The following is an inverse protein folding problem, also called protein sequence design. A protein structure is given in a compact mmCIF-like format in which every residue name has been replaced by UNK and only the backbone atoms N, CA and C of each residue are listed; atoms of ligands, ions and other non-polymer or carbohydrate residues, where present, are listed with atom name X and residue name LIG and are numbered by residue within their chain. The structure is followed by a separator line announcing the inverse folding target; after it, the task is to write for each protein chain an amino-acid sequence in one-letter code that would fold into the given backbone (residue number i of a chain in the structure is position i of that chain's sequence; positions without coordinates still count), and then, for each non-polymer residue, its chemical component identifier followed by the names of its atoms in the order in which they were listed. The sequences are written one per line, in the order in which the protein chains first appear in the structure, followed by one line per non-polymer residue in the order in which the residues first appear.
data_IF_405781981305
#
_entry.id   IF_405781981305
#
_cell.length_a   1.000
_cell.length_b   1.000
_cell.length_c   1.000
_cell.angle_alpha   90.00
_cell.angle_beta   90.00
_cell.angle_gamma   90.00
#
_symmetry.space_group_name_H-M   'P 1'
#
loop_
_entity.id
_entity.type
_entity.pdbx_description
1 polymer ?
#
# COMPACT_ATOMS: atom_id res chain seq x y z
N UNK A 1 -15.05 3.77 -6.60
CA UNK A 1 -15.82 2.51 -6.21
C UNK A 1 -16.41 2.70 -4.69
N UNK A 2 -17.95 2.71 -4.63
CA UNK A 2 -17.66 2.11 -3.17
C UNK A 2 -18.45 0.97 -3.26
N UNK A 3 -18.71 -0.50 -2.19
CA UNK A 3 -19.22 -1.39 -2.41
C UNK A 3 -20.42 -1.70 -0.98
N UNK A 4 -21.57 -2.46 -1.38
CA UNK A 4 -22.62 -2.60 -0.33
C UNK A 4 -21.96 -3.99 0.46
N UNK A 5 -21.10 -4.37 0.05
CA UNK A 5 -20.80 -6.11 0.17
C UNK A 5 -19.04 -5.89 0.59
N UNK A 6 -18.73 -6.83 1.24
CA UNK A 6 -17.31 -7.15 1.09
C UNK A 6 -16.69 -7.93 -0.13
N UNK A 7 -16.18 -7.04 -0.72
CA UNK A 7 -15.28 -7.49 -1.99
C UNK A 7 -14.12 -9.43 -1.31
N UNK A 8 -13.93 -9.74 -2.24
CA UNK A 8 -13.27 -11.30 -2.03
C UNK A 8 -11.86 -10.58 -1.53
N UNK A 9 -11.47 -10.02 -2.50
CA UNK A 9 -10.32 -9.25 -1.28
C UNK A 9 -9.99 -8.91 0.04
N UNK A 10 -11.25 -7.97 0.37
CA UNK A 10 -11.48 -7.98 1.82
C UNK A 10 -11.79 -8.96 2.30
N UNK A 11 -12.74 -9.98 2.25
CA UNK A 11 -12.65 -11.17 3.17
C UNK A 11 -11.38 -11.64 3.70
N UNK A 12 -10.32 -12.08 2.11
CA UNK A 12 -9.32 -12.74 2.71
C UNK A 12 -8.28 -11.81 3.69
N UNK A 13 -8.36 -10.33 3.46
CA UNK A 13 -7.46 -9.52 4.20
C UNK A 13 -7.78 -9.99 5.95
N UNK A 14 -9.49 -9.55 6.08
CA UNK A 14 -10.26 -9.93 7.04
C UNK A 14 -9.79 -11.02 8.38
N UNK A 15 -9.86 -11.94 6.94
CA UNK A 15 -9.67 -13.83 7.76
C UNK A 15 -8.57 -13.77 8.39
N UNK A 16 -7.50 -13.23 7.63
CA UNK A 16 -6.32 -13.26 7.72
C UNK A 16 -5.59 -12.77 9.35
N UNK A 17 -6.25 -11.21 9.29
CA UNK A 17 -6.11 -10.75 10.52
C UNK A 17 -6.59 -11.02 11.72
N UNK A 18 -7.86 -11.69 11.23
CA UNK A 18 -8.80 -12.43 12.20
C UNK A 18 -8.14 -13.13 12.89
N UNK A 19 -7.17 -14.63 12.11
CA UNK A 19 -6.61 -16.13 12.90
C UNK A 19 -5.17 -15.01 13.00
N UNK A 20 -4.56 -14.09 12.61
CA UNK A 20 -3.13 -13.54 13.12
C UNK A 20 -3.65 -12.63 14.98
N UNK A 21 -4.79 -12.29 15.05
CA UNK A 21 -5.16 -11.58 16.33
C UNK A 21 -5.41 -12.99 17.44
N UNK A 22 -6.09 -13.87 17.00
CA UNK A 22 -6.42 -15.27 17.39
C UNK A 22 -5.01 -16.11 18.39
N UNK A 23 -4.46 -16.07 17.30
CA UNK A 23 -2.95 -16.56 17.49
C UNK A 23 -1.84 -15.82 18.45
N UNK A 24 -1.92 -14.45 18.67
CA UNK A 24 -0.93 -13.43 18.42
C UNK A 24 -1.28 -12.32 19.77
N UNK A 25 -2.48 -12.33 19.86
CA UNK A 25 -3.17 -10.99 20.44
C UNK A 25 -2.71 -9.74 19.83
N UNK A 26 -2.25 -9.58 18.76
CA UNK A 26 -2.04 -8.27 18.22
C UNK A 26 -2.57 -8.34 16.79
N UNK A 27 -3.21 -6.72 16.06
CA UNK A 27 -3.41 -6.26 15.05
C UNK A 27 -2.15 -6.47 14.16
N UNK A 28 -2.94 -7.94 13.67
CA UNK A 28 -1.74 -7.64 11.87
C UNK A 28 -1.40 -6.89 10.88
N UNK A 29 -2.69 -5.50 10.60
CA UNK A 29 -1.83 -4.62 10.12
C UNK A 29 -0.66 -3.21 10.69
N UNK A 30 -1.17 -3.07 11.69
CA UNK A 30 -0.13 -2.80 12.91
C UNK A 30 1.12 -3.68 13.23
N UNK A 31 1.62 -4.54 13.44
CA UNK A 31 2.66 -4.89 13.26
C UNK A 31 3.47 -5.06 11.85
N UNK A 32 2.65 -5.15 11.15
CA UNK A 32 3.18 -4.70 9.63
C UNK A 32 3.78 -3.27 9.45
N UNK A 33 2.88 -2.38 10.00
CA UNK A 33 3.66 -1.37 9.75
C UNK A 33 4.52 -0.83 10.39
N UNK A 34 4.74 -1.24 11.78
CA UNK A 34 5.39 -1.28 12.61
C UNK A 34 6.77 -1.85 12.44
N UNK A 35 6.77 -3.07 11.49
CA UNK A 35 8.04 -4.00 11.04
C UNK A 35 8.70 -2.75 10.03
N UNK A 36 7.72 -2.34 8.80
CA UNK A 36 8.18 -1.70 7.88
C UNK A 36 9.17 -0.88 8.65
N UNK A 37 9.01 -0.22 9.84
CA UNK A 37 8.80 1.54 9.83
C UNK A 37 10.42 1.31 10.82
N UNK A 38 10.55 -0.12 11.70
CA UNK A 38 11.91 -0.58 12.12
C UNK A 38 12.80 -0.76 10.98
N UNK A 39 12.69 -1.78 9.92
CA UNK A 39 13.58 -1.84 8.82
C UNK A 39 13.57 -1.18 8.15
N UNK A 40 13.02 -0.16 7.73
CA UNK A 40 13.39 1.24 7.02
C UNK A 40 13.42 0.54 5.52
N UNK A 41 13.83 -0.51 5.45
CA UNK A 41 14.54 -1.02 3.66
C UNK A 41 13.26 -0.34 2.68
N UNK A 42 12.16 -0.39 2.94
CA UNK A 42 11.04 -0.02 2.12
C UNK A 42 9.96 1.08 2.21
N UNK A 43 10.71 1.11 3.06
CA UNK A 43 10.10 3.10 3.68
C UNK A 43 10.71 4.02 1.91
N UNK A 44 9.82 4.68 1.64
CA UNK A 44 9.97 5.30 0.28
C UNK A 44 10.06 7.14 0.74
N UNK A 45 9.08 7.23 1.39
CA UNK A 45 9.20 8.71 2.10
C UNK A 45 8.05 9.20 3.55
N UNK A 46 8.31 9.41 4.32
CA UNK A 46 7.65 10.26 5.86
C UNK A 46 7.20 11.51 5.98
N UNK A 47 6.69 11.89 6.26
CA UNK A 47 6.28 12.68 7.16
C UNK A 47 5.70 13.05 8.57
N UNK A 48 4.85 13.94 9.14
CA UNK A 48 4.67 13.53 10.93
C UNK A 48 3.57 13.10 10.71
N UNK A 49 2.81 12.62 10.09
CA UNK A 49 1.50 11.87 10.35
C UNK A 49 1.74 10.80 9.25
N UNK A 50 1.88 10.67 7.96
CA UNK A 50 2.22 9.38 6.86
C UNK A 50 3.40 8.85 6.82
N UNK A 51 3.07 7.69 6.03
CA UNK A 51 4.86 6.96 5.48
C UNK A 51 4.30 6.21 4.33
N UNK A 52 4.75 6.26 3.25
CA UNK A 52 4.66 5.40 1.92
C UNK A 52 5.71 4.78 2.23
N UNK A 53 5.34 3.50 1.83
CA UNK A 53 6.17 2.25 1.52
C UNK A 53 5.88 1.11 0.76
N UNK A 54 7.13 0.32 0.17
CA UNK A 54 6.75 -0.67 -0.74
C UNK A 54 6.32 -2.04 -0.06
N UNK A 55 4.96 -2.28 0.35
CA UNK A 55 4.83 -3.27 1.02
C UNK A 55 5.73 -4.79 0.59
N UNK A 56 6.16 -5.77 1.44
CA UNK A 56 6.88 -6.96 1.69
C UNK A 56 6.14 -7.44 0.34
N UNK A 57 4.93 -8.12 0.43
CA UNK A 57 4.16 -8.89 -0.26
C UNK A 57 3.33 -7.98 -2.00
N UNK A 58 4.03 -7.10 -2.00
CA UNK A 58 3.72 -5.86 -3.24
C UNK A 58 3.65 -6.92 -4.01
N UNK A 59 2.57 -6.95 -5.30
CA UNK A 59 2.07 -7.69 -6.40
C UNK A 59 2.19 -7.31 -7.89
N UNK A 60 2.57 -5.35 -7.34
CA UNK A 60 3.43 -4.75 -8.85
C UNK A 60 4.39 -4.36 -8.82
N UNK A 61 5.46 -3.95 -9.35
CA UNK A 61 6.45 -3.82 -9.19
C UNK A 61 7.04 -2.60 -8.41
N UNK A 62 6.08 -1.53 -8.63
CA UNK A 62 6.43 0.12 -7.73
C UNK A 62 4.47 -0.03 -6.91
N UNK A 63 4.13 -1.22 -6.62
CA UNK A 63 3.22 -0.87 -5.55
C UNK A 63 3.42 -0.39 -4.49
N UNK A 64 3.05 1.01 -3.98
CA UNK A 64 3.15 2.00 -3.05
C UNK A 64 1.65 1.74 -2.07
N UNK A 65 1.89 1.42 -0.60
CA UNK A 65 1.13 2.34 0.25
C UNK A 65 1.29 3.14 1.20
N UNK A 66 0.61 3.99 0.93
CA UNK A 66 0.68 5.44 2.02
C UNK A 66 -0.56 5.18 3.35
N UNK A 67 0.14 4.91 4.50
CA UNK A 67 -0.65 5.05 5.62
C UNK A 67 -0.79 5.84 6.58
N UNK A 68 -1.32 6.09 7.38
CA UNK A 68 -1.17 7.39 8.65
C UNK A 68 -0.26 6.05 9.82
N UNK A 69 0.68 7.08 10.18
CA UNK A 69 1.14 6.79 11.29
C UNK A 69 0.34 6.39 12.74
N UNK A 70 -0.42 6.54 12.98
CA UNK A 70 -1.58 5.75 13.89
C UNK A 70 -2.73 5.09 13.42
N UNK A 71 -3.56 4.54 14.03
CA UNK A 71 -4.30 3.83 14.19
C UNK A 71 -5.08 4.40 13.48
N UNK A 72 -5.56 4.22 11.89
CA UNK A 72 -6.66 4.64 11.64
C UNK A 72 -7.20 3.52 10.82
N UNK A 73 -8.63 3.79 10.91
CA UNK A 73 -9.85 2.64 10.38
C UNK A 73 -10.29 3.20 8.90
N UNK A 74 -10.91 4.43 8.93
CA UNK A 74 -11.38 4.84 7.50
C UNK A 74 -11.29 6.54 7.61
N UNK A 75 -11.44 6.55 6.46
CA UNK A 75 -11.01 8.78 5.88
C UNK A 75 -11.68 9.50 7.00
N UNK A 76 -12.75 9.06 7.91
CA UNK A 76 -13.87 9.56 8.76
C UNK A 76 -12.93 9.99 9.70
N UNK A 77 -12.18 8.90 10.37
CA UNK A 77 -11.23 9.18 11.92
C UNK A 77 -9.60 9.58 11.34
N UNK A 78 -9.63 10.52 10.61
CA UNK A 78 -8.84 11.16 10.17
C UNK A 78 -8.59 12.50 11.06
N UNK A 79 -7.58 13.08 11.66
CA UNK A 79 -7.56 14.26 11.89
C UNK A 79 -7.42 15.07 10.97
N UNK A 80 -7.77 16.69 11.37
CA UNK A 80 -7.61 17.33 10.85
C UNK A 80 -6.20 17.70 10.29
N UNK A 81 -4.52 17.36 11.18
CA UNK A 81 -3.12 17.40 10.73
C UNK A 81 -3.13 16.30 9.87
N UNK A 82 -3.18 15.06 10.32
CA UNK A 82 -3.49 14.24 9.09
C UNK A 82 -3.75 14.82 7.74
N UNK A 83 -5.07 15.04 7.60
CA UNK A 83 -5.62 15.46 6.00
C UNK A 83 -4.97 16.67 5.92
N UNK A 84 -4.70 17.79 6.42
CA UNK A 84 -3.86 18.84 6.00
C UNK A 84 -2.22 18.75 5.60
N UNK A 85 -1.93 17.26 5.96
CA UNK A 85 -0.58 16.68 5.50
C UNK A 85 -0.14 16.04 3.96
N UNK A 86 -1.56 15.34 4.14
CA UNK A 86 -1.99 14.02 3.31
C UNK A 86 -1.23 14.43 1.81
N UNK A 87 -1.52 15.82 1.29
CA UNK A 87 -1.52 16.12 -0.31
C UNK A 87 0.02 16.42 -0.52
N UNK A 88 0.66 16.84 0.69
CA UNK A 88 2.13 16.93 0.29
C UNK A 88 2.82 15.34 0.06
N UNK A 89 2.53 14.06 0.96
CA UNK A 89 3.10 13.11 0.73
C UNK A 89 2.78 12.66 -0.64
N UNK A 90 1.32 12.84 -1.11
CA UNK A 90 0.44 12.16 -1.92
C UNK A 90 1.29 12.57 -3.58
N UNK A 91 1.26 14.11 -3.31
CA UNK A 91 2.50 14.77 -4.40
C UNK A 91 3.85 14.46 -4.45
N UNK A 92 4.38 13.69 -3.26
CA UNK A 92 5.80 13.57 -3.60
C UNK A 92 5.67 11.91 -4.01
N UNK A 93 4.76 11.30 -3.50
CA UNK A 93 4.79 10.07 -4.21
C UNK A 93 4.37 9.61 -5.85
N UNK A 94 3.71 10.38 -6.20
CA UNK A 94 3.05 10.17 -7.30
C UNK A 94 4.52 11.16 -8.55
N UNK A 95 5.32 12.07 -8.03
CA UNK A 95 6.74 12.73 -8.19
C UNK A 95 7.33 11.58 -8.47
N UNK A 96 7.82 10.87 -7.46
CA UNK A 96 8.51 9.94 -7.50
C UNK A 96 8.20 8.57 -8.67
N UNK A 97 6.70 8.18 -8.92
CA UNK A 97 6.79 7.33 -9.80
C UNK A 97 6.94 8.06 -10.86
N UNK A 98 7.03 9.11 -11.48
CA UNK A 98 7.22 9.20 -12.41
C UNK A 98 8.60 9.81 -13.32
N UNK A 99 8.96 10.32 -11.90
CA UNK A 99 10.68 10.46 -11.99
C UNK A 99 11.35 8.79 -12.26
N UNK A 100 10.64 7.24 -11.42
CA UNK A 100 11.15 6.37 -11.76
C UNK A 100 11.78 5.74 -13.59
N UNK A 101 11.14 6.29 -14.21
CA UNK A 101 11.36 5.95 -15.79
C UNK A 101 11.36 7.97 -16.74
N UNK A 102 11.76 8.67 -15.97
CA UNK A 102 11.79 9.94 -16.61
C UNK A 102 10.29 9.96 -17.51
N UNK A 103 9.34 9.60 -17.32
CA UNK A 103 7.86 9.37 -18.14
C UNK A 103 7.13 9.25 -17.14
N UNK A 104 5.65 10.11 -17.44
CA UNK A 104 4.50 9.78 -16.37
C UNK A 104 4.17 8.79 -16.28
N UNK A 105 3.90 7.69 -15.26
CA UNK A 105 3.79 6.69 -14.67
C UNK A 105 2.02 6.77 -14.68
N UNK A 106 1.27 5.50 -15.47
CA UNK A 106 -0.23 5.18 -15.25
C UNK A 106 0.17 4.58 -14.44
N UNK A 107 -1.36 4.75 -13.67
CA UNK A 107 -1.20 3.92 -12.44
C UNK A 107 -3.04 3.51 -11.94
N UNK A 108 -3.06 3.10 -11.02
CA UNK A 108 -4.38 2.56 -10.03
C UNK A 108 -3.98 2.86 -9.14
N UNK A 109 -4.92 3.95 -8.66
CA UNK A 109 -5.04 4.06 -6.68
C UNK A 109 -6.63 3.78 -6.03
N UNK A 110 -6.35 3.32 -5.15
CA UNK A 110 -8.06 3.13 -4.53
C UNK A 110 -7.10 3.49 -2.89
N UNK A 111 -8.13 4.05 -2.18
CA UNK A 111 -8.18 3.84 -0.81
C UNK A 111 -8.88 2.57 -0.55
N UNK A 112 -8.15 1.94 0.20
CA UNK A 112 -8.38 0.92 1.56
C UNK A 112 -8.52 1.19 2.87
N UNK A 113 -10.15 0.97 3.52
CA UNK A 113 -10.96 1.40 4.37
C UNK A 113 -11.21 0.02 5.22
N UNK A 114 -11.33 -0.07 6.56
CA UNK A 114 -11.67 -0.90 7.64
C UNK A 114 -13.36 -0.85 6.73
N UNK A 115 -14.07 -2.09 7.10
CA UNK A 115 -15.68 -2.76 7.00
C UNK A 115 -16.33 -2.04 7.61
N UNK A 116 -17.22 -1.77 7.75
CA UNK A 116 -18.19 -0.42 8.55
C UNK A 116 -18.86 -1.57 9.62
N UNK A 117 -19.15 -2.82 9.30
CA UNK A 117 -20.20 -3.61 10.51
C UNK A 117 -19.15 -4.54 11.13
N UNK A 118 -18.10 -5.16 10.47
CA UNK A 118 -17.60 -6.15 11.37
C UNK A 118 -15.98 -5.97 10.83
N UNK A 119 -14.90 -6.34 11.63
CA UNK A 119 -13.14 -5.89 11.76
C UNK A 119 -13.30 -4.58 11.40
N UNK A 120 -13.47 -3.53 12.23
CA UNK A 120 -13.14 -2.31 11.98
C UNK A 120 -12.26 -2.17 12.48
N UNK A 121 -11.27 -2.69 13.88
CA UNK A 121 -10.41 -3.04 14.74
C UNK A 121 -9.15 -3.60 13.99
N UNK A 122 -9.61 -4.27 13.09
CA UNK A 122 -8.36 -5.39 12.75
C UNK A 122 -7.80 -4.69 11.19
N UNK A 123 -8.26 -3.74 10.29
CA UNK A 123 -7.71 -3.32 8.92
C UNK A 123 -7.68 -1.99 9.67
N UNK A 124 -6.91 -1.41 8.47
CA UNK A 124 -6.48 0.08 8.67
C UNK A 124 -6.50 0.63 7.16
N UNK A 125 -6.81 2.00 7.08
CA UNK A 125 -6.67 2.82 6.39
C UNK A 125 -5.61 2.77 5.55
N UNK A 126 -5.24 2.77 4.38
CA UNK A 126 -4.34 3.10 3.70
C UNK A 126 -4.22 3.43 1.86
N UNK A 127 -3.74 3.98 1.18
CA UNK A 127 -3.67 4.58 -0.22
C UNK A 127 -3.01 3.79 -0.69
N UNK A 128 -3.72 2.67 -1.40
CA UNK A 128 -2.75 1.83 -2.32
C UNK A 128 -2.38 2.52 -3.85
N UNK A 129 -1.32 2.49 -4.00
CA UNK A 129 -0.53 2.89 -5.68
C UNK A 129 -0.14 1.78 -5.95
N UNK A 130 -0.79 1.18 -7.53
CA UNK A 130 -0.17 0.15 -8.40
C UNK A 130 0.14 0.84 -9.97
N UNK A 131 1.10 -0.04 -10.33
CA UNK A 131 1.36 0.53 -11.78
C UNK A 131 1.54 -0.99 -12.52
N UNK A 132 1.67 -1.06 -13.68
CA UNK A 132 1.19 -1.87 -14.42
C UNK A 132 2.57 -1.78 -14.95
N UNK A 133 3.19 -0.34 -15.15
CA UNK A 133 5.22 -0.61 -15.52
C UNK A 133 5.70 -1.26 -14.90
N UNK A 134 6.72 -2.48 -15.72
CA UNK A 134 7.82 -2.63 -15.10
C UNK A 134 9.27 -2.40 -15.08
N UNK A 135 9.02 -1.90 -16.44
CA UNK A 135 10.73 -1.01 -16.77
C UNK A 135 10.01 0.03 -18.28
N UNK A 136 11.27 1.24 -18.62
CA UNK A 136 10.91 1.24 -19.59
C UNK A 136 10.39 0.62 -20.95
N UNK A 137 9.22 1.73 -21.65
CA UNK A 137 8.14 0.68 -22.62
C UNK A 137 7.98 -0.62 -22.00
N UNK A 138 8.02 -1.36 -20.87
CA UNK A 138 7.46 -2.43 -21.01
C UNK A 138 6.35 -2.31 -19.57
N UNK A 139 5.13 -3.14 -20.25
CA UNK A 139 4.46 -3.49 -19.27
C UNK A 139 4.34 -5.01 -18.21
N UNK A 140 3.51 -4.73 -16.97
CA UNK A 140 3.57 -6.29 -16.26
C UNK A 140 2.08 -6.52 -16.90
N UNK A 141 2.29 -7.92 -17.65
CA UNK A 141 1.01 -8.25 -18.40
C UNK A 141 1.15 -9.35 -17.25
N UNK A 142 -0.53 -9.70 -16.38
CA UNK A 142 -0.70 -10.74 -15.96
C UNK A 142 -0.50 -12.36 -16.65
N UNK A 143 -0.08 -13.00 -15.71
CA UNK A 143 0.47 -14.31 -16.39
C UNK A 143 -0.56 -15.43 -15.58
N UNK A 144 -0.66 -16.49 -16.40
CA UNK A 144 -1.66 -17.62 -15.96
C UNK A 144 -2.17 -18.14 -14.28
N UNK A 145 -1.03 -18.01 -13.36
CA UNK A 145 -0.71 -17.80 -12.17
C UNK A 145 -1.58 -16.76 -11.64
N UNK A 146 -1.55 -15.60 -11.68
CA UNK A 146 -1.51 -14.54 -11.19
C UNK A 146 -3.31 -14.18 -11.94
N UNK A 147 -4.13 -14.23 -13.11
CA UNK A 147 -5.04 -14.38 -13.71
C UNK A 147 -6.08 -15.02 -12.93
N UNK A 148 -5.81 -16.73 -13.17
CA UNK A 148 -6.44 -17.80 -12.92
C UNK A 148 -6.07 -18.63 -11.26
N UNK A 149 -4.91 -17.80 -10.83
CA UNK A 149 -4.75 -18.43 -9.26
C UNK A 149 -5.09 -17.41 -8.17
N UNK A 150 -4.89 -16.18 -8.84
CA UNK A 150 -4.17 -15.10 -7.63
C UNK A 150 -2.95 -14.98 -7.18
N UNK A 151 -2.52 -15.73 -7.65
CA UNK A 151 -0.89 -15.92 -7.06
C UNK A 151 -0.02 -15.32 -7.71
N UNK A 152 0.41 -13.69 -7.38
CA UNK A 152 1.03 -12.76 -8.10
C UNK A 152 2.74 -13.19 -7.98
N UNK A 153 3.55 -13.21 -9.09
CA UNK A 153 5.03 -13.05 -8.98
C UNK A 153 5.23 -11.82 -9.30
N UNK A 154 6.86 -11.53 -8.69
CA UNK A 154 7.10 -10.44 -8.90
C UNK A 154 8.47 -10.46 -9.49
N UNK A 155 9.15 -9.73 -10.08
CA UNK A 155 9.96 -9.89 -11.10
C UNK A 155 10.96 -8.66 -10.81
N UNK A 156 10.82 -7.61 -9.65
CA UNK A 156 11.15 -6.83 -8.75
C UNK A 156 11.21 -6.46 -7.72
N UNK A 157 12.34 -6.69 -6.62
CA UNK A 157 12.18 -6.97 -5.02
C UNK A 157 11.84 -5.89 -4.53
N UNK A 158 11.22 -5.74 -3.69
CA UNK A 158 10.12 -4.65 -2.90
C UNK A 158 11.20 -3.58 -2.67
N UNK A 159 12.64 -3.97 -1.89
CA UNK A 159 13.77 -3.21 -1.58
C UNK A 159 14.15 -2.12 -3.03
N UNK A 160 14.42 -3.12 -3.97
CA UNK A 160 15.22 -2.18 -5.18
C UNK A 160 13.94 -1.63 -5.74
N UNK A 161 12.62 -1.54 -5.88
CA UNK A 161 11.76 -0.28 -6.02
C UNK A 161 12.15 0.28 -5.03
N UNK A 162 11.61 0.37 -3.54
CA UNK A 162 11.49 1.26 -2.51
C UNK A 162 12.76 1.88 -2.84
N UNK A 163 14.13 1.51 -3.18
CA UNK A 163 15.28 2.23 -3.55
C UNK A 163 15.33 2.85 -4.57
N UNK A 164 14.75 2.72 -5.74
CA UNK A 164 14.87 3.80 -7.28
C UNK A 164 13.67 4.76 -6.85
N UNK A 165 12.70 4.30 -6.00
CA UNK A 165 11.97 5.70 -6.01
C UNK A 165 12.33 6.47 -4.99
N UNK A 166 13.32 6.54 -3.91
CA UNK A 166 14.39 7.19 -2.98
C UNK A 166 14.97 8.02 -3.84
N UNK A 167 15.98 7.31 -4.88
CA UNK A 167 16.46 7.89 -5.90
C UNK A 167 16.24 8.79 -6.49
N UNK A 168 14.88 8.94 -6.98
CA UNK A 168 13.83 10.09 -7.83
C UNK A 168 14.39 11.28 -6.94
N UNK A 169 14.99 12.17 -7.90
CA UNK A 169 15.31 14.02 -7.52
C UNK A 169 14.47 14.24 -8.13
N UNK A 170 13.38 15.20 -7.13
CA UNK A 170 12.28 15.99 -7.20
C UNK A 170 12.28 17.09 -7.21
#
# INVERSE_FOLDING_TARGET
YAYSYLPPRVEKMLSAAKRYKELSGRVLFDEILKRELADKVRIVTQNEHWVAYVPYAARYPYEIHVAPLSPVADLTELSKEQCDSYPAIALEVTKRLDGVFGIPMAYIAAWHQAPVREGRDLLRLHWQITSVRRAPGKLKYLAGSESAMGAFIMDVMPEQSAQQLREVKL
#
